data_IF_196617433297
#
_entry.id   IF_196617433297
#
_cell.length_a   1.000
_cell.length_b   1.000
_cell.length_c   1.000
_cell.angle_alpha   90.00
_cell.angle_beta   90.00
_cell.angle_gamma   90.00
#
_symmetry.space_group_name_H-M   'P 1'
#
loop_
_entity.id
_entity.type
_entity.pdbx_description
1 polymer ?
#
# COMPACT_ATOMS: atom_id res chain seq x y z
N UNK A 1 -7.34 -13.98 -15.99
CA UNK A 1 -5.48 -13.13 -15.86
C UNK A 1 -5.27 -13.67 -17.34
N UNK A 2 -5.06 -15.44 -17.76
CA UNK A 2 -4.19 -16.27 -18.54
C UNK A 2 -4.71 -16.05 -19.81
N UNK A 3 -6.09 -15.38 -20.27
CA UNK A 3 -6.47 -15.22 -21.39
C UNK A 3 -5.73 -13.72 -21.72
N UNK A 4 -5.90 -12.75 -20.56
CA UNK A 4 -5.16 -11.25 -20.70
C UNK A 4 -3.83 -11.43 -21.61
N UNK A 5 -3.30 -12.22 -20.39
CA UNK A 5 -1.81 -12.69 -20.63
C UNK A 5 -1.53 -12.82 -22.30
N UNK A 6 -2.09 -13.89 -23.13
CA UNK A 6 -2.07 -14.37 -23.68
C UNK A 6 -2.26 -13.57 -24.90
N UNK A 7 -3.00 -12.52 -24.55
CA UNK A 7 -3.58 -11.15 -25.64
C UNK A 7 -2.22 -9.86 -25.81
N UNK A 8 -1.52 -10.10 -24.66
CA UNK A 8 -0.41 -9.24 -24.44
C UNK A 8 0.73 -9.33 -24.58
N UNK A 9 1.28 -10.80 -24.49
CA UNK A 9 2.73 -11.74 -24.79
C UNK A 9 2.90 -11.03 -25.87
N UNK A 10 2.61 -11.29 -27.34
CA UNK A 10 2.70 -11.05 -28.49
C UNK A 10 3.44 -9.59 -28.83
N UNK A 11 3.03 -8.38 -27.70
CA UNK A 11 3.70 -7.07 -28.02
C UNK A 11 5.06 -6.94 -26.79
N UNK A 12 5.20 -7.96 -26.21
CA UNK A 12 6.34 -7.45 -25.18
C UNK A 12 6.20 -7.04 -23.95
N UNK A 13 4.63 -6.50 -24.20
CA UNK A 13 4.13 -5.72 -22.62
C UNK A 13 4.15 -7.03 -21.47
N UNK A 14 4.60 -6.51 -20.45
CA UNK A 14 5.21 -6.64 -18.51
C UNK A 14 3.50 -6.28 -17.93
N UNK A 15 2.96 -7.39 -17.38
CA UNK A 15 1.71 -6.94 -16.49
C UNK A 15 1.42 -7.47 -15.05
N UNK A 16 1.46 -6.41 -14.38
CA UNK A 16 1.60 -6.49 -12.64
C UNK A 16 -0.04 -6.16 -12.43
N UNK A 17 -0.06 -6.50 -11.18
CA UNK A 17 -1.68 -6.68 -10.64
C UNK A 17 -1.43 -5.76 -9.29
N UNK A 18 -1.97 -4.46 -9.00
CA UNK A 18 -1.98 -3.99 -7.50
C UNK A 18 -2.88 -4.57 -7.16
N UNK A 19 -2.42 -4.98 -5.47
CA UNK A 19 -2.86 -5.55 -4.45
C UNK A 19 -3.57 -4.57 -3.41
N UNK A 20 -4.76 -4.48 -3.18
CA UNK A 20 -5.18 -3.35 -2.51
C UNK A 20 -6.25 -4.04 -1.53
N UNK A 21 -6.31 -3.46 -0.72
CA UNK A 21 -7.70 -3.47 0.51
C UNK A 21 -7.99 -2.31 1.13
N UNK A 22 -9.39 -1.40 0.50
CA UNK A 22 -9.87 -0.20 1.17
C UNK A 22 -9.76 0.18 2.33
N UNK A 23 -9.85 -0.69 3.19
CA UNK A 23 -10.09 -0.63 4.43
C UNK A 23 -11.33 0.23 4.65
N UNK A 24 -10.87 1.25 5.83
CA UNK A 24 -11.93 2.69 6.12
C UNK A 24 -12.46 3.06 5.30
N UNK A 25 -11.75 3.03 3.73
CA UNK A 25 -12.40 3.51 2.46
C UNK A 25 -13.47 2.71 1.83
N UNK A 26 -13.92 1.67 2.28
CA UNK A 26 -14.52 0.44 1.55
C UNK A 26 -15.98 1.37 1.99
N UNK A 27 -16.41 1.48 0.20
CA UNK A 27 -17.97 2.09 0.18
C UNK A 27 -18.97 1.26 0.87
N UNK A 28 -20.43 1.77 2.07
CA UNK A 28 -21.06 0.72 2.47
C UNK A 28 -21.75 0.47 1.24
N UNK A 29 -21.64 -0.94 0.95
CA UNK A 29 -22.67 -1.49 -0.15
C UNK A 29 -23.14 -2.91 0.20
N UNK A 30 -24.28 -3.02 0.75
CA UNK A 30 -25.16 -4.25 1.25
C UNK A 30 -24.75 -5.13 1.86
N UNK A 31 -23.50 -5.43 2.36
CA UNK A 31 -22.76 -6.61 2.97
C UNK A 31 -21.08 -6.50 3.82
N UNK A 32 -20.69 -5.26 3.08
CA UNK A 32 -19.40 -4.82 3.40
C UNK A 32 -18.95 -3.89 4.86
N UNK A 33 -18.41 -4.56 5.66
CA UNK A 33 -17.88 -3.84 6.76
C UNK A 33 -16.69 -2.99 6.23
N UNK A 34 -16.87 -1.82 6.98
CA UNK A 34 -15.26 -1.01 6.98
C UNK A 34 -14.52 -1.51 8.18
N UNK A 35 -13.51 -1.68 7.85
CA UNK A 35 -12.34 -2.49 8.73
C UNK A 35 -11.45 -1.41 8.34
N UNK A 36 -10.36 -0.85 10.06
CA UNK A 36 -9.47 -0.73 9.96
C UNK A 36 -8.26 -0.97 11.03
N UNK A 37 -6.95 -0.35 11.02
CA UNK A 37 -6.59 -0.44 12.59
C UNK A 37 -7.08 -0.15 13.29
N UNK A 38 -7.86 1.32 13.46
CA UNK A 38 -8.93 1.64 14.10
C UNK A 38 -9.72 2.71 14.11
N UNK A 39 -10.86 2.59 15.08
CA UNK A 39 -12.12 2.99 14.68
C UNK A 39 -12.12 4.58 14.32
N UNK A 40 -11.15 5.18 13.29
CA UNK A 40 -10.91 6.35 13.27
C UNK A 40 -11.98 6.85 11.46
N UNK A 41 -12.83 7.45 11.54
CA UNK A 41 -13.55 7.59 10.17
C UNK A 41 -13.03 8.35 8.96
N UNK A 42 -12.96 7.15 7.68
CA UNK A 42 -12.47 7.71 6.61
C UNK A 42 -13.35 9.32 6.29
N UNK A 43 -12.37 10.40 5.87
CA UNK A 43 -13.53 11.63 5.73
C UNK A 43 -13.91 11.89 4.72
N UNK A 44 -13.79 11.18 3.93
CA UNK A 44 -14.13 10.60 2.31
C UNK A 44 -15.84 10.32 2.18
N UNK A 45 -15.73 9.39 2.93
CA UNK A 45 -16.24 7.74 2.97
C UNK A 45 -17.66 7.57 4.00
N UNK A 46 -16.82 8.51 4.78
CA UNK A 46 -17.68 8.43 6.61
C UNK A 46 -17.70 7.10 6.63
N UNK A 47 -18.53 6.88 7.95
CA UNK A 47 -18.57 5.66 8.42
C UNK A 47 -17.85 5.03 9.63
N UNK A 48 -18.06 4.34 10.92
CA UNK A 48 -16.87 4.17 11.86
C UNK A 48 -16.54 2.68 11.75
N UNK A 49 -15.44 2.47 11.01
CA UNK A 49 -14.88 1.56 11.05
C UNK A 49 -14.48 0.20 11.94
N UNK A 50 -14.69 -0.69 11.75
CA UNK A 50 -15.12 -1.52 12.35
C UNK A 50 -12.72 -2.30 13.07
N UNK A 51 -12.61 -1.88 14.10
CA UNK A 51 -10.94 -2.19 14.59
C UNK A 51 -10.74 -4.21 14.68
N UNK A 52 -10.26 -4.34 13.29
CA UNK A 52 -9.81 -5.18 13.32
C UNK A 52 -8.84 -6.26 14.11
N UNK A 53 -9.50 -7.38 14.45
CA UNK A 53 -9.04 -8.22 15.78
C UNK A 53 -7.57 -8.55 15.23
N UNK A 54 -7.02 -9.56 15.60
CA UNK A 54 -5.86 -10.12 15.75
C UNK A 54 -6.22 -11.45 14.64
N UNK A 55 -7.18 -12.25 14.76
CA UNK A 55 -7.57 -12.95 13.35
C UNK A 55 -8.25 -12.19 12.22
N UNK A 56 -8.91 -11.09 12.05
CA UNK A 56 -8.94 -10.42 11.03
C UNK A 56 -7.53 -10.23 10.22
N UNK A 57 -6.63 -9.54 10.67
CA UNK A 57 -5.52 -8.95 10.46
C UNK A 57 -4.53 -10.53 9.78
N UNK A 58 -4.81 -11.48 10.63
CA UNK A 58 -4.12 -13.34 10.16
C UNK A 58 -5.46 -13.86 8.54
N UNK A 59 -6.73 -13.39 8.61
CA UNK A 59 -7.09 -13.35 7.68
C UNK A 59 -6.64 -12.78 6.13
N UNK A 60 -6.58 -11.31 6.54
CA UNK A 60 -6.25 -10.44 5.39
C UNK A 60 -4.47 -10.50 5.20
N UNK A 61 -3.66 -10.83 6.06
CA UNK A 61 -2.71 -11.07 5.62
C UNK A 61 -2.90 -12.97 4.47
N UNK A 62 -3.27 -13.56 4.71
CA UNK A 62 -4.24 -14.66 4.22
C UNK A 62 -4.85 -14.45 2.89
N UNK A 63 -5.08 -13.28 2.58
CA UNK A 63 -6.07 -13.22 1.79
C UNK A 63 -4.98 -12.96 0.69
N UNK A 64 -3.87 -11.56 1.15
CA UNK A 64 -2.81 -10.97 0.03
C UNK A 64 -1.95 -11.84 -0.48
N UNK A 65 -1.48 -12.97 0.08
CA UNK A 65 -0.80 -14.04 0.56
C UNK A 65 -1.95 -15.06 -1.20
N UNK A 66 -2.74 -15.03 -0.75
CA UNK A 66 -3.49 -16.12 -1.80
C UNK A 66 -3.99 -15.13 -3.22
N UNK A 67 -4.21 -14.21 -2.76
CA UNK A 67 -4.08 -12.88 -3.92
C UNK A 67 -2.61 -13.05 -5.16
N UNK A 68 -1.94 -12.97 -4.75
CA UNK A 68 -0.47 -13.25 -5.08
C UNK A 68 0.01 -14.37 -5.91
N UNK A 69 -0.61 -15.57 -5.17
CA UNK A 69 -0.22 -16.88 -5.73
C UNK A 69 -1.33 -16.90 -6.86
N UNK A 70 -2.35 -16.55 -6.92
CA UNK A 70 -3.48 -16.39 -8.23
C UNK A 70 -2.66 -15.88 -8.76
N UNK A 71 -2.00 -14.37 -9.20
CA UNK A 71 -2.10 -13.42 -10.28
C UNK A 71 -0.28 -14.54 -11.04
N UNK A 72 0.71 -15.42 -10.18
CA UNK A 72 1.51 -16.02 -10.26
C UNK A 72 0.84 -16.95 -11.12
N UNK A 73 -0.02 -17.52 -10.62
CA UNK A 73 -1.04 -19.30 -11.27
C UNK A 73 -1.30 -18.60 -13.26
N UNK A 74 -2.17 -17.45 -12.48
CA UNK A 74 -2.53 -16.30 -13.99
C UNK A 74 -1.20 -16.38 -14.99
N UNK A 75 -0.31 -16.55 -14.56
CA UNK A 75 0.83 -16.23 -15.47
C UNK A 75 1.26 -14.52 -15.81
N UNK A 76 0.61 -13.40 -14.67
CA UNK A 76 0.95 -12.23 -14.49
C UNK A 76 3.05 -12.18 -14.74
N UNK A 77 3.48 -10.81 -14.87
CA UNK A 77 5.11 -10.71 -14.50
C UNK A 77 5.58 -10.53 -13.45
N UNK A 78 4.79 -10.28 -12.35
CA UNK A 78 4.05 -9.71 -11.15
C UNK A 78 3.38 -8.93 -10.18
N UNK A 79 3.24 -8.49 -9.06
CA UNK A 79 2.46 -8.07 -8.13
C UNK A 79 2.98 -6.42 -7.46
N UNK A 80 1.99 -5.72 -7.16
CA UNK A 80 2.51 -4.34 -6.73
C UNK A 80 1.63 -4.22 -5.39
N UNK A 81 1.99 -4.02 -4.01
CA UNK A 81 1.14 -3.97 -3.03
C UNK A 81 0.95 -2.48 -2.77
N UNK A 82 -0.43 -2.66 -2.18
CA UNK A 82 -1.12 -1.21 -2.34
C UNK A 82 -0.74 -0.21 -0.97
N UNK A 83 0.28 0.28 -0.55
CA UNK A 83 0.64 0.82 1.23
C UNK A 83 0.29 2.19 0.66
N UNK A 84 -0.36 3.39 -0.15
CA UNK A 84 -0.68 4.47 0.34
C UNK A 84 -2.30 4.73 -0.02
N UNK A 85 -2.17 5.69 -0.19
CA UNK A 85 -3.58 6.60 -0.29
C UNK A 85 -4.43 6.50 0.47
N UNK A 86 -3.83 6.15 1.69
CA UNK A 86 -5.16 6.28 3.00
C UNK A 86 -5.51 4.45 2.75
N UNK A 87 -5.01 3.19 2.56
CA UNK A 87 -5.99 2.03 2.55
C UNK A 87 -5.58 1.41 3.57
N UNK A 88 -5.95 0.29 3.39
CA UNK A 88 -6.20 -0.40 4.86
C UNK A 88 -4.67 -0.34 5.21
N UNK A 89 -3.43 -0.74 4.53
CA UNK A 89 -1.83 -0.75 5.03
C UNK A 89 -1.47 0.02 5.36
N UNK A 90 -1.59 1.18 4.50
CA UNK A 90 -1.59 2.81 5.00
C UNK A 90 -2.08 3.50 6.53
N UNK A 91 -3.48 2.72 6.85
CA UNK A 91 -3.94 3.23 7.93
C UNK A 91 -3.21 2.14 9.17
N UNK A 92 -2.47 1.04 9.23
CA UNK A 92 -1.65 0.50 10.09
C UNK A 92 -0.56 1.32 10.56
N UNK A 93 -0.06 1.84 8.94
CA UNK A 93 1.67 2.51 9.07
C UNK A 93 1.39 3.91 10.11
N UNK A 94 0.34 4.68 9.45
CA UNK A 94 0.17 6.04 9.87
C UNK A 94 -0.47 5.87 11.70
N UNK A 95 0.58 6.95 11.95
CA UNK A 95 0.28 6.97 13.81
C UNK A 95 -1.22 7.87 13.90
N UNK A 96 -1.24 8.72 12.80
CA UNK A 96 -3.16 9.02 12.67
C UNK A 96 -4.57 8.15 12.88
N UNK A 97 -3.95 6.95 11.83
CA UNK A 97 -4.85 6.81 11.32
C UNK A 97 -4.70 5.01 12.64
N UNK A 98 -4.07 4.54 13.25
CA UNK A 98 -3.79 4.07 13.86
C UNK A 98 -3.08 3.84 15.24
N UNK A 99 -4.01 3.99 16.45
CA UNK A 99 -3.98 4.07 17.95
C UNK A 99 -4.52 2.70 18.90
N UNK A 100 -4.49 1.66 18.10
CA UNK A 100 -3.94 0.51 19.12
C UNK A 100 -3.30 0.56 19.59
N UNK A 101 -2.95 -0.33 21.09
CA UNK A 101 -2.47 -0.51 22.13
C UNK A 101 -1.82 -1.60 21.78
N UNK A 102 -2.13 -2.92 21.09
CA UNK A 102 -1.52 -4.30 20.98
C UNK A 102 -0.52 -4.23 20.61
N UNK A 103 0.22 -5.36 19.60
CA UNK A 103 1.27 -5.62 18.96
C UNK A 103 1.43 -4.97 17.73
N UNK A 104 -0.20 -4.05 17.13
CA UNK A 104 -0.27 -3.41 16.02
C UNK A 104 0.06 -1.64 15.94
N UNK A 105 0.12 -1.66 16.95
CA UNK A 105 -0.07 -0.17 17.15
C UNK A 105 1.20 0.38 17.81
N UNK A 106 1.19 1.71 18.32
CA UNK A 106 2.36 2.27 19.11
C UNK A 106 3.78 2.44 18.30
N UNK A 107 4.73 1.83 18.46
CA UNK A 107 6.09 2.06 17.77
C UNK A 107 5.90 1.40 16.52
N UNK A 108 6.92 2.29 15.71
CA UNK A 108 6.92 2.05 14.47
C UNK A 108 7.19 0.81 13.73
N UNK A 109 7.85 -0.23 14.79
CA UNK A 109 7.89 -1.65 14.92
C UNK A 109 6.75 -2.41 14.45
N UNK A 110 5.55 -2.21 15.29
CA UNK A 110 4.54 -2.54 15.62
C UNK A 110 3.67 -2.19 14.21
N UNK A 111 3.52 -0.62 14.06
CA UNK A 111 2.90 -0.45 13.31
C UNK A 111 2.74 -1.14 11.58
N UNK A 112 4.61 -1.15 11.65
CA UNK A 112 4.96 -2.02 10.34
C UNK A 112 4.41 -3.49 10.60
N UNK A 113 4.25 -4.02 11.32
CA UNK A 113 4.32 -5.35 11.97
C UNK A 113 3.30 -6.18 10.68
N UNK A 114 1.81 -5.52 10.67
CA UNK A 114 0.86 -6.15 9.64
C UNK A 114 1.68 -6.08 8.14
N UNK A 115 2.21 -4.60 7.47
CA UNK A 115 2.94 -4.95 6.40
C UNK A 115 4.04 -5.99 6.23
N UNK A 116 4.15 -6.30 6.98
CA UNK A 116 6.13 -7.22 7.20
C UNK A 116 5.31 -9.05 7.08
N UNK A 117 4.12 -9.13 7.73
CA UNK A 117 3.15 -10.02 7.70
C UNK A 117 3.14 -10.38 6.60
N UNK A 118 2.06 -9.27 5.42
CA UNK A 118 2.00 -9.73 3.99
C UNK A 118 3.28 -9.67 3.35
N UNK A 119 4.04 -9.00 3.36
CA UNK A 119 5.43 -9.34 2.55
C UNK A 119 5.67 -10.76 2.60
N UNK A 120 5.85 -11.29 3.77
CA UNK A 120 6.69 -12.31 4.10
C UNK A 120 5.93 -13.51 3.56
N UNK A 121 4.18 -13.25 3.84
CA UNK A 121 3.56 -14.47 3.38
C UNK A 121 3.11 -14.54 2.16
N UNK A 122 3.57 -13.45 1.34
CA UNK A 122 3.55 -13.41 -0.25
C UNK A 122 4.46 -14.03 -0.63
N UNK A 123 5.70 -13.49 -0.03
CA UNK A 123 7.19 -14.45 -0.41
C UNK A 123 6.84 -15.68 -0.16
N UNK A 124 6.38 -16.25 0.65
CA UNK A 124 6.55 -17.92 0.83
C UNK A 124 5.66 -18.35 -0.19
N UNK A 125 4.43 -17.47 -0.67
CA UNK A 125 3.66 -18.17 -1.95
C UNK A 125 4.37 -18.18 -3.39
N UNK A 126 4.88 -17.11 -3.66
CA UNK A 126 5.25 -16.48 -4.91
C UNK A 126 6.81 -16.76 -5.27
N UNK A 127 7.60 -16.95 -4.20
CA UNK A 127 9.11 -16.67 -4.02
C UNK A 127 9.72 -15.03 -4.61
N UNK A 128 11.03 -15.64 -4.56
CA UNK A 128 11.89 -14.29 -4.96
C UNK A 128 11.84 -14.26 -6.60
N UNK A 129 11.58 -15.19 -6.98
CA UNK A 129 11.99 -15.36 -8.91
C UNK A 129 10.31 -14.39 -9.45
N UNK A 130 9.39 -14.23 -8.69
CA UNK A 130 8.16 -13.76 -8.84
C UNK A 130 8.54 -11.98 -8.67
N UNK A 131 7.97 -11.39 -9.44
CA UNK A 131 8.84 -9.82 -9.24
C UNK A 131 7.49 -9.29 -8.32
N UNK A 132 7.69 -8.61 -7.03
CA UNK A 132 7.07 -7.38 -6.00
C UNK A 132 7.37 -6.07 -5.87
N UNK A 133 6.60 -5.96 -6.28
CA UNK A 133 6.77 -4.15 -6.29
C UNK A 133 5.96 -3.80 -4.87
N UNK A 134 6.31 -2.59 -4.24
CA UNK A 134 5.09 -1.86 -3.75
C UNK A 134 4.95 -0.53 -3.32
N UNK A 135 3.90 0.06 -3.08
CA UNK A 135 3.64 1.52 -3.73
C UNK A 135 3.48 2.35 -2.09
N UNK A 136 4.32 3.23 -1.84
CA UNK A 136 3.93 3.90 -0.32
C UNK A 136 3.43 5.14 -0.56
N UNK A 137 3.11 6.00 0.16
CA UNK A 137 2.77 6.90 0.47
C UNK A 137 4.59 7.67 0.25
N UNK A 138 4.14 8.97 -0.54
CA UNK A 138 5.52 10.01 -0.67
C UNK A 138 5.39 11.23 1.21
N UNK A 139 4.11 11.10 0.78
CA UNK A 139 3.49 12.48 1.80
C UNK A 139 2.26 12.38 2.51
N UNK A 140 1.89 11.89 3.87
CA UNK A 140 0.38 11.79 4.54
C UNK A 140 -0.27 12.93 4.61
N UNK A 141 0.08 14.59 4.79
CA UNK A 141 -0.40 15.15 4.71
C UNK A 141 -1.68 15.11 5.88
N UNK A 142 -1.81 14.68 6.74
CA UNK A 142 -2.39 14.34 7.94
C UNK A 142 -1.71 14.86 9.18
N UNK A 143 -2.39 15.77 9.61
CA UNK A 143 -1.47 16.20 11.10
C UNK A 143 -1.74 15.03 11.92
N UNK A 144 -0.23 14.89 12.70
CA UNK A 144 -0.07 13.65 13.18
C UNK A 144 0.69 12.72 12.33
N UNK A 145 0.15 12.16 11.05
CA UNK A 145 0.70 11.60 10.45
C UNK A 145 1.91 10.90 9.86
N UNK A 146 2.53 10.55 8.97
CA UNK A 146 4.18 9.92 8.72
C UNK A 146 4.43 11.08 7.86
N UNK A 147 5.75 11.33 8.07
CA UNK A 147 6.83 12.59 7.33
C UNK A 147 7.30 11.75 6.30
N UNK A 148 8.11 12.48 5.12
CA UNK A 148 8.56 12.06 4.11
C UNK A 148 10.20 11.10 4.65
N UNK A 149 10.53 11.69 6.28
CA UNK A 149 11.76 10.98 7.00
C UNK A 149 10.88 9.30 7.64
N UNK A 150 9.87 9.67 7.86
CA UNK A 150 9.23 8.51 8.28
C UNK A 150 9.02 7.39 7.21
N UNK A 151 8.80 7.76 6.46
CA UNK A 151 8.23 6.85 4.97
C UNK A 151 9.68 6.37 4.71
N UNK A 152 10.99 7.21 4.44
CA UNK A 152 12.09 6.90 4.04
C UNK A 152 12.28 5.68 4.77
N UNK A 153 11.85 5.49 6.03
CA UNK A 153 12.62 4.80 7.45
C UNK A 153 11.64 3.15 6.62
N UNK A 154 10.34 3.26 6.62
CA UNK A 154 9.95 2.49 6.09
C UNK A 154 10.15 1.57 4.67
N UNK A 155 10.59 2.71 3.74
CA UNK A 155 11.39 2.26 2.40
C UNK A 155 12.17 1.34 2.73
N UNK A 156 12.99 1.91 3.39
CA UNK A 156 14.55 1.00 4.02
C UNK A 156 14.26 -0.06 4.40
N UNK A 157 13.42 -0.30 5.19
CA UNK A 157 12.91 -1.50 6.10
C UNK A 157 12.10 -2.45 5.26
N UNK A 158 11.59 -2.35 4.10
CA UNK A 158 10.66 -3.20 2.98
C UNK A 158 11.53 -3.62 1.80
N UNK A 159 12.47 -2.86 1.42
CA UNK A 159 13.36 -2.61 0.64
C UNK A 159 13.72 -3.84 0.15
N UNK A 160 14.42 -5.16 1.27
CA UNK A 160 14.57 -6.58 1.22
C UNK A 160 13.76 -7.59 0.38
N UNK A 161 12.46 -7.16 0.58
CA UNK A 161 11.56 -7.47 0.41
C UNK A 161 10.69 -7.64 -0.71
N UNK A 162 11.41 -6.49 -1.49
CA UNK A 162 10.56 -5.73 -2.90
C UNK A 162 11.32 -5.63 -3.87
N UNK A 163 11.46 -6.02 -5.82
CA UNK A 163 12.00 -5.59 -6.04
C UNK A 163 11.99 -4.27 -6.93
N UNK A 164 10.91 -3.66 -6.64
CA UNK A 164 11.19 -2.21 -6.70
C UNK A 164 10.21 -1.33 -5.90
N UNK A 165 10.44 -0.08 -5.56
CA UNK A 165 9.36 1.14 -4.82
C UNK A 165 8.77 1.79 -6.08
N UNK A 166 7.40 1.84 -5.29
CA UNK A 166 6.78 2.95 -6.23
C UNK A 166 6.44 4.25 -4.99
N UNK A 167 6.23 5.50 -5.92
CA UNK A 167 6.19 6.70 -4.87
C UNK A 167 4.68 7.53 -5.10
N UNK A 168 3.68 7.59 -4.44
CA UNK A 168 2.74 7.87 -4.39
C UNK A 168 2.45 8.77 -3.87
N UNK A 169 1.94 10.27 -4.03
CA UNK A 169 1.75 11.35 -3.32
C UNK A 169 -0.18 11.45 -2.87
N UNK A 170 -0.77 11.63 -1.90
CA UNK A 170 -2.42 11.80 -1.28
C UNK A 170 -2.94 10.77 -0.99
N UNK A 171 -4.04 11.03 -0.02
CA UNK A 171 -4.76 10.07 0.61
C UNK A 171 -6.37 10.59 0.47
N UNK A 172 -7.19 10.15 1.33
CA UNK A 172 -8.48 10.54 0.69
C UNK A 172 -8.60 11.89 2.54
N UNK A 173 -7.38 12.24 2.86
CA UNK A 173 -7.62 13.11 4.26
C UNK A 173 -7.36 14.58 2.74
N UNK A 174 -6.56 14.45 2.08
CA UNK A 174 -5.95 15.49 0.71
C UNK A 174 -6.31 14.66 -1.00
N UNK A 175 -7.92 14.80 -0.97
CA UNK A 175 -8.32 14.02 -2.20
C UNK A 175 -7.70 14.81 -3.40
N UNK A 176 -7.73 16.02 -3.38
CA UNK A 176 -7.19 16.96 -4.46
C UNK A 176 -5.23 16.82 -4.91
N UNK A 177 -4.80 16.59 -3.97
CA UNK A 177 -3.15 15.72 -4.18
C UNK A 177 -3.23 14.54 -4.43
N UNK A 178 -4.37 13.81 -4.75
CA UNK A 178 -4.26 12.40 -5.37
C UNK A 178 -4.56 12.60 -6.45
N UNK A 179 -5.50 13.88 -7.41
CA UNK A 179 -5.80 13.77 -8.52
C UNK A 179 -5.20 15.31 -8.76
N UNK A 180 -4.03 15.64 -8.93
CA UNK A 180 -3.36 16.93 -9.28
C UNK A 180 -4.18 17.62 -10.56
N UNK A 181 -4.41 18.24 -10.31
CA UNK A 181 -5.77 19.65 -11.43
C UNK A 181 -4.55 20.19 -12.44
N UNK A 182 -4.89 20.79 -13.51
CA UNK A 182 -4.21 21.10 -14.03
C UNK A 182 -3.13 22.37 -14.32
N UNK A 183 -3.96 23.21 -13.48
CA UNK A 183 -2.89 24.16 -12.62
C UNK A 183 -1.85 24.10 -11.76
N UNK A 184 -1.64 22.84 -11.54
CA UNK A 184 -0.84 22.71 -10.64
C UNK A 184 0.53 22.01 -11.61
N UNK A 185 1.88 22.64 -10.90
CA UNK A 185 2.78 22.32 -11.84
C UNK A 185 2.97 20.80 -11.95
N UNK A 186 3.67 20.71 -13.41
CA UNK A 186 4.38 19.18 -13.67
C UNK A 186 5.27 18.61 -12.15
N UNK A 187 5.66 17.87 -11.62
CA UNK A 187 6.26 16.67 -11.05
C UNK A 187 5.99 17.49 -9.07
N UNK A 188 5.30 17.81 -9.28
CA UNK A 188 4.82 18.27 -7.87
C UNK A 188 4.96 17.44 -7.17
N UNK A 189 4.36 16.00 -7.12
CA UNK A 189 5.27 15.20 -6.12
C UNK A 189 6.95 14.68 -5.67
N UNK A 190 7.90 15.75 -6.38
CA UNK A 190 9.32 15.32 -6.86
C UNK A 190 10.15 15.73 -5.60
N UNK A 191 9.27 16.95 -4.61
CA UNK A 191 10.51 17.50 -3.58
C UNK A 191 10.18 16.52 -2.63
N UNK A 192 9.04 15.73 -2.56
CA UNK A 192 8.77 15.05 -1.13
C UNK A 192 9.12 13.06 -1.60
N UNK A 193 9.81 13.28 -3.23
CA UNK A 193 10.53 11.69 -3.22
C UNK A 193 11.86 11.44 -3.37
N UNK A 194 12.68 12.64 -3.06
CA UNK A 194 13.78 12.45 -2.93
C UNK A 194 14.67 12.06 -1.67
N UNK A 195 13.62 12.64 -0.15
CA UNK A 195 14.04 11.76 0.67
C UNK A 195 13.78 10.41 0.99
N UNK A 196 12.79 9.94 0.34
CA UNK A 196 12.54 8.34 -0.05
C UNK A 196 13.64 7.45 -1.09
N UNK A 197 13.60 8.53 -2.26
CA UNK A 197 14.93 8.04 -3.15
C UNK A 197 15.88 7.97 -3.13
N UNK A 198 16.57 8.44 -2.18
CA UNK A 198 17.73 8.81 -1.68
C UNK A 198 18.32 7.78 -0.54
N UNK A 199 17.53 6.95 -0.12
CA UNK A 199 18.13 5.72 1.11
C UNK A 199 17.95 4.49 0.20
N UNK A 200 16.90 4.50 -1.06
CA UNK A 200 17.20 2.97 -1.93
C UNK A 200 17.66 2.96 -2.78
N UNK A 201 17.98 1.23 -2.82
CA UNK A 201 19.21 0.72 -4.01
C UNK A 201 18.49 0.01 -5.20
N UNK A 202 17.16 -0.12 -4.76
CA UNK A 202 16.38 -0.73 -5.76
C UNK A 202 15.47 0.34 -6.69
N UNK A 203 15.46 -0.12 -7.87
CA UNK A 203 14.74 0.78 -8.67
C UNK A 203 13.91 1.53 -8.23
N UNK A 204 13.18 2.94 -8.38
CA UNK A 204 12.32 3.55 -7.56
C UNK A 204 11.44 3.72 -9.22
N UNK A 205 10.07 3.98 -8.86
CA UNK A 205 9.01 4.54 -9.74
C UNK A 205 8.56 5.69 -9.67
N UNK A 206 8.44 7.02 -9.82
CA UNK A 206 7.92 8.51 -9.18
C UNK A 206 6.83 8.75 -10.01
N UNK A 207 6.21 9.27 -9.65
CA UNK A 207 5.02 9.96 -10.40
C UNK A 207 4.69 11.49 -9.67
N UNK A 208 4.44 12.25 -10.97
CA UNK A 208 4.66 13.90 -10.88
C UNK A 208 3.56 14.87 -11.90
N UNK A 209 2.07 13.92 -11.97
CA UNK A 209 1.07 14.40 -13.11
C UNK A 209 1.81 14.44 -14.88
#
# INVERSE_FOLDING_TARGET
>A
YQELMARIRPYGMKMFQQLYHPGSATRPKKAATQVSASPIPNPMVGGIPVEMTVADIEEMVAAFASAARRCREGGLDGIDIHASSGYLIEQFLSPANNTREDIYGGSLENRMRFLMEILEAIRAEVGYDFCMGIRLPNQEYIPGGMTPQDIAEVARIVEPYVDYVSLHMGSYWRFYTLLAPMDVPLGNEMPHNEPITSVLTKPTIVVGR
#
